data_IF_139312422900
#
_entry.id   IF_139312422900
#
_cell.length_a   1.000
_cell.length_b   1.000
_cell.length_c   1.000
_cell.angle_alpha   90.00
_cell.angle_beta   90.00
_cell.angle_gamma   90.00
#
_symmetry.space_group_name_H-M   'P 1'
#
loop_
_entity.id
_entity.type
_entity.pdbx_description
1 polymer ?
#
# COMPACT_ATOMS: atom_id res chain seq x y z
N UNK A 1 -32.13 -56.50 16.31
CA UNK A 1 -30.91 -56.27 16.75
C UNK A 1 -31.01 -54.51 16.49
N UNK A 2 -30.73 -53.86 17.36
CA UNK A 2 -30.84 -52.21 17.26
C UNK A 2 -29.79 -52.00 16.61
N UNK A 3 -29.61 -50.58 15.85
CA UNK A 3 -28.60 -49.90 14.94
C UNK A 3 -28.41 -48.93 15.37
N UNK A 4 -27.45 -47.88 16.56
CA UNK A 4 -27.21 -47.22 16.47
C UNK A 4 -26.06 -46.06 15.79
N UNK A 5 -27.10 -45.44 15.11
CA UNK A 5 -26.72 -44.40 13.82
C UNK A 5 -25.83 -43.06 14.62
N UNK A 6 -24.67 -42.77 14.85
CA UNK A 6 -24.17 -41.72 15.21
C UNK A 6 -24.09 -40.64 13.93
N UNK A 7 -24.37 -39.19 14.31
CA UNK A 7 -24.60 -38.38 13.31
C UNK A 7 -23.16 -37.30 14.37
N UNK A 8 -21.88 -37.49 13.39
CA UNK A 8 -21.14 -36.39 13.89
C UNK A 8 -21.55 -35.12 13.05
N UNK A 9 -21.64 -34.06 13.92
CA UNK A 9 -22.17 -32.58 13.62
C UNK A 9 -20.75 -31.80 13.25
N UNK A 10 -19.70 -31.40 12.18
CA UNK A 10 -18.79 -31.05 11.86
C UNK A 10 -19.06 -29.46 12.08
N UNK A 11 -18.41 -28.54 13.36
CA UNK A 11 -19.07 -27.18 13.76
C UNK A 11 -17.51 -26.77 12.81
N UNK A 12 -18.38 -25.84 11.89
CA UNK A 12 -17.11 -25.10 11.03
C UNK A 12 -16.89 -23.66 11.50
N UNK A 13 -15.76 -23.32 12.29
CA UNK A 13 -15.34 -22.18 13.07
C UNK A 13 -15.07 -21.39 11.92
N UNK A 14 -16.09 -20.61 11.09
CA UNK A 14 -15.72 -19.55 10.88
C UNK A 14 -14.52 -17.93 11.15
N UNK A 15 -13.26 -18.30 10.83
CA UNK A 15 -12.64 -17.64 11.25
C UNK A 15 -13.17 -15.90 10.75
N UNK A 16 -13.45 -14.72 11.65
CA UNK A 16 -13.64 -13.65 10.53
C UNK A 16 -12.20 -13.27 10.19
N UNK A 17 -12.59 -13.43 8.83
CA UNK A 17 -11.50 -12.57 7.60
C UNK A 17 -11.59 -11.35 7.62
N UNK A 18 -10.31 -10.33 8.05
CA UNK A 18 -10.41 -9.08 8.17
C UNK A 18 -11.11 -8.64 7.15
N UNK A 19 -11.79 -7.41 7.23
CA UNK A 19 -12.19 -6.86 5.96
C UNK A 19 -11.25 -6.32 4.76
N UNK A 20 -10.41 -6.92 3.84
CA UNK A 20 -9.51 -5.95 3.44
C UNK A 20 -10.19 -4.62 2.95
N UNK A 21 -9.54 -3.69 3.49
CA UNK A 21 -9.49 -2.43 3.20
C UNK A 21 -9.95 -2.31 1.67
N UNK A 22 -10.73 -0.91 1.35
CA UNK A 22 -11.29 -1.28 -0.17
C UNK A 22 -10.06 -0.54 -0.77
N UNK A 23 -9.44 -1.89 -1.29
CA UNK A 23 -8.32 -1.50 -2.20
C UNK A 23 -8.46 -0.15 -3.54
N UNK A 24 -7.81 0.58 -3.45
CA UNK A 24 -7.83 1.90 -4.07
C UNK A 24 -8.79 2.68 -4.34
N UNK A 25 -9.52 3.24 -3.66
CA UNK A 25 -11.01 3.92 -3.09
C UNK A 25 -10.41 5.29 -3.22
N UNK A 26 -9.43 5.60 -2.82
CA UNK A 26 -8.51 7.14 -1.92
C UNK A 26 -9.62 7.52 -1.13
N UNK A 27 -9.07 6.49 -0.33
CA UNK A 27 -9.41 6.79 1.04
C UNK A 27 -8.58 6.04 1.93
N UNK A 28 -7.42 6.73 3.54
CA UNK A 28 -6.81 6.06 3.98
C UNK A 28 -7.80 5.42 5.59
N UNK A 29 -7.40 3.77 4.97
CA UNK A 29 -7.84 2.97 6.09
C UNK A 29 -7.51 2.54 6.89
N UNK A 30 -7.71 1.40 7.71
CA UNK A 30 -6.68 0.91 8.74
C UNK A 30 -5.71 -0.25 7.64
N UNK A 31 -4.67 -0.11 8.03
CA UNK A 31 -3.31 -1.03 6.96
C UNK A 31 -3.01 -0.57 5.68
N UNK A 32 -3.34 0.93 5.76
CA UNK A 32 -3.19 1.06 4.38
C UNK A 32 -1.80 2.36 4.55
N UNK A 33 -1.33 2.83 2.88
CA UNK A 33 -0.78 4.29 3.38
C UNK A 33 -1.42 4.77 2.36
N UNK A 34 -1.72 6.03 2.45
CA UNK A 34 -1.70 6.67 1.80
C UNK A 34 -0.65 7.59 1.48
N UNK A 35 -0.71 8.33 -0.17
CA UNK A 35 -0.12 9.51 -1.06
C UNK A 35 -0.53 10.25 -1.77
N UNK A 36 0.21 11.55 -1.50
CA UNK A 36 -1.05 12.56 -1.65
C UNK A 36 0.40 13.56 -2.73
N UNK A 37 -0.33 13.88 -3.73
CA UNK A 37 0.63 14.97 -4.76
C UNK A 37 0.60 16.34 -4.07
N UNK A 38 -0.11 16.60 -2.79
CA UNK A 38 0.35 18.01 -2.15
C UNK A 38 0.97 18.13 -0.89
N UNK A 39 1.52 19.16 -0.64
CA UNK A 39 2.36 19.08 0.72
C UNK A 39 0.95 18.61 1.73
N UNK A 40 0.94 18.19 3.23
CA UNK A 40 0.35 18.85 4.08
C UNK A 40 -0.77 17.50 4.25
N UNK A 41 -1.22 16.19 3.12
CA UNK A 41 -2.07 15.42 3.63
C UNK A 41 -3.48 16.20 3.03
N UNK A 42 -3.09 17.32 1.96
CA UNK A 42 -4.70 17.74 1.49
C UNK A 42 -5.54 16.66 0.66
N UNK A 43 -5.75 16.33 -0.30
CA UNK A 43 -6.46 15.34 -1.00
C UNK A 43 -5.19 13.99 -0.99
N UNK A 44 -6.02 12.74 -0.50
CA UNK A 44 -5.29 11.59 -1.07
C UNK A 44 -5.78 10.60 -2.39
N UNK A 45 -4.49 10.91 -3.43
CA UNK A 45 -4.47 10.63 -4.66
C UNK A 45 -4.93 9.08 -5.27
N UNK A 46 -3.72 8.16 -3.89
CA UNK A 46 -3.60 6.47 -4.32
C UNK A 46 -4.04 6.25 -2.81
N UNK A 47 -4.61 4.97 -2.34
CA UNK A 47 -4.13 4.52 -1.06
C UNK A 47 -3.79 3.00 -1.71
N UNK A 48 -2.93 2.64 -0.41
CA UNK A 48 -2.52 1.11 -1.10
C UNK A 48 -2.57 0.26 0.27
N UNK A 49 -2.77 -1.02 0.29
CA UNK A 49 -2.68 -1.99 1.26
C UNK A 49 -1.72 -2.66 0.79
N UNK A 50 -0.96 -2.88 0.12
CA UNK A 50 0.26 -4.19 -1.09
C UNK A 50 1.39 -3.14 -1.04
N UNK A 51 2.38 -3.50 -1.67
CA UNK A 51 3.31 -3.45 -2.28
C UNK A 51 3.35 -2.84 -3.68
N UNK A 52 4.05 -2.03 -4.36
CA UNK A 52 4.06 -2.05 -5.99
C UNK A 52 5.34 -1.73 -6.27
N UNK A 53 5.79 -2.26 -7.39
CA UNK A 53 7.19 -2.43 -7.31
C UNK A 53 7.11 -1.46 -8.53
N UNK A 54 6.40 -0.70 -9.16
CA UNK A 54 6.33 0.31 -10.43
C UNK A 54 4.99 1.50 -10.17
N UNK A 55 5.48 2.43 -10.14
CA UNK A 55 4.00 3.67 -9.90
C UNK A 55 4.45 3.51 -11.43
N UNK A 56 5.39 3.62 -12.72
CA UNK A 56 5.47 4.10 -14.11
C UNK A 56 5.42 3.04 -15.21
N UNK A 57 5.81 3.75 -16.14
CA UNK A 57 5.81 2.49 -17.18
C UNK A 57 4.60 1.73 -17.59
N UNK A 58 4.01 2.58 -18.69
CA UNK A 58 2.72 1.70 -19.57
C UNK A 58 3.67 0.98 -20.40
N UNK A 59 2.52 -0.71 -20.26
CA UNK A 59 1.16 -0.57 -20.06
C UNK A 59 0.62 -0.79 -18.28
N UNK A 60 1.69 -1.27 -17.39
CA UNK A 60 1.48 -1.39 -15.78
C UNK A 60 1.88 -0.41 -15.14
N UNK A 61 1.75 0.74 -15.54
CA UNK A 61 1.79 2.13 -14.70
C UNK A 61 0.58 2.30 -13.51
N UNK A 62 0.66 2.58 -12.02
CA UNK A 62 0.06 3.11 -11.73
C UNK A 62 -0.74 4.36 -11.26
N UNK A 63 -1.87 4.78 -11.94
CA UNK A 63 -2.76 6.17 -12.06
C UNK A 63 -3.59 6.14 -10.44
N UNK A 64 -4.02 7.45 -10.56
CA UNK A 64 -3.99 7.85 -9.18
C UNK A 64 -5.89 6.89 -9.32
N UNK A 65 -6.38 6.15 -7.61
CA UNK A 65 -7.34 5.80 -7.34
C UNK A 65 -8.29 7.06 -7.51
N UNK A 66 -8.19 8.28 -7.21
CA UNK A 66 -8.56 9.25 -6.76
C UNK A 66 -8.48 10.66 -7.50
N UNK A 67 -9.11 11.22 -8.18
CA UNK A 67 -10.74 11.03 -8.60
C UNK A 67 -11.13 9.85 -9.43
N UNK A 68 -11.96 9.37 -9.18
CA UNK A 68 -12.50 7.70 -10.00
C UNK A 68 -11.81 8.41 -11.99
N UNK A 69 -11.89 8.95 -12.33
CA UNK A 69 -11.86 9.27 -13.63
C UNK A 69 -10.36 8.91 -14.06
N UNK A 70 -9.54 8.83 -12.90
CA UNK A 70 -8.32 8.88 -12.90
C UNK A 70 -7.99 7.53 -12.67
N UNK A 71 -8.32 6.74 -12.41
CA UNK A 71 -8.37 4.91 -12.15
C UNK A 71 -8.51 4.96 -13.15
N UNK A 72 -7.90 4.44 -14.20
CA UNK A 72 -7.79 3.90 -15.21
C UNK A 72 -6.25 4.28 -16.02
N UNK A 73 -5.84 3.04 -17.03
CA UNK A 73 -4.70 2.75 -17.68
C UNK A 73 -4.59 3.96 -18.59
N UNK A 74 -5.72 4.55 -19.45
CA UNK A 74 -5.30 5.79 -19.89
C UNK A 74 -5.07 7.07 -19.50
N UNK A 75 -5.41 7.32 -18.37
CA UNK A 75 -5.36 8.42 -17.79
C UNK A 75 -3.98 8.90 -17.29
N UNK A 76 -3.56 9.10 -18.80
CA UNK A 76 -2.11 9.65 -18.78
C UNK A 76 -1.94 10.61 -17.91
N UNK A 77 -2.25 11.76 -17.62
CA UNK A 77 -2.42 12.69 -16.70
C UNK A 77 -2.36 12.62 -15.50
N UNK A 78 -2.58 11.58 -14.54
CA UNK A 78 -3.35 11.28 -13.62
C UNK A 78 -2.43 9.61 -13.05
N UNK A 79 -0.28 10.51 -13.49
CA UNK A 79 0.32 8.87 -13.41
C UNK A 79 1.24 9.29 -11.73
N UNK A 80 0.93 8.28 -11.27
CA UNK A 80 1.64 8.22 -9.80
C UNK A 80 3.00 8.55 -9.04
N UNK A 81 3.60 7.84 -11.15
CA UNK A 81 5.33 8.55 -10.78
C UNK A 81 5.42 9.74 -10.50
N UNK A 82 6.72 9.78 -9.49
CA UNK A 82 7.01 11.16 -9.46
C UNK A 82 5.88 12.36 -9.34
N UNK A 83 4.93 11.84 -8.36
CA UNK A 83 4.05 12.72 -8.30
C UNK A 83 3.68 12.89 -6.51
N UNK A 84 4.09 12.46 -5.71
CA UNK A 84 4.30 12.16 -4.57
C UNK A 84 4.96 12.96 -3.07
N UNK A 85 4.16 14.21 -2.62
CA UNK A 85 4.61 15.56 -1.96
C UNK A 85 4.26 15.30 -0.67
N UNK A 86 2.98 14.18 -0.18
CA UNK A 86 3.21 14.14 1.21
C UNK A 86 2.70 12.42 1.29
N UNK A 87 2.52 11.95 2.62
CA UNK A 87 2.25 10.87 2.94
C UNK A 87 1.64 10.25 4.33
N UNK A 88 0.16 9.68 4.53
CA UNK A 88 -0.38 9.33 5.72
C UNK A 88 0.31 7.67 5.65
N UNK A 89 0.42 6.36 6.51
CA UNK A 89 0.15 5.49 6.71
C UNK A 89 -0.80 5.20 8.01
N UNK A 90 -1.83 4.36 7.93
CA UNK A 90 -2.40 4.11 8.91
C UNK A 90 -2.28 2.47 9.39
N UNK A 91 -0.99 2.22 8.77
CA UNK A 91 -0.57 0.15 8.90
C UNK A 91 -0.12 1.10 10.89
N UNK A 92 -0.64 -0.28 11.64
CA UNK A 92 -0.31 -0.46 13.06
C UNK A 92 0.91 -0.97 12.47
N UNK A 93 1.03 -2.26 12.25
CA UNK A 93 2.46 -2.89 12.14
C UNK A 93 3.34 -2.74 11.44
N UNK A 94 3.89 -2.13 10.55
CA UNK A 94 4.80 -2.40 9.77
C UNK A 94 4.95 -0.65 9.51
N UNK A 95 6.46 -0.53 9.29
CA UNK A 95 7.11 0.23 8.38
C UNK A 95 6.88 0.12 6.93
N UNK A 96 6.30 1.68 6.22
CA UNK A 96 6.84 1.62 4.75
C UNK A 96 8.00 1.87 4.18
N UNK A 97 8.30 1.72 3.11
CA UNK A 97 9.38 2.61 2.46
C UNK A 97 9.13 2.83 1.10
N UNK A 98 9.31 4.42 0.84
CA UNK A 98 8.94 4.52 -0.42
C UNK A 98 10.59 5.07 -1.35
N UNK A 99 10.54 4.63 -2.19
CA UNK A 99 11.70 4.33 -2.99
C UNK A 99 11.53 5.37 -4.57
N UNK A 100 12.65 6.08 -4.73
CA UNK A 100 12.98 6.81 -6.30
C UNK A 100 12.82 6.32 -7.51
N UNK A 101 13.31 4.80 -7.51
CA UNK A 101 13.27 4.22 -8.35
C UNK A 101 12.31 2.97 -8.29
N UNK A 102 12.09 2.37 -9.70
CA UNK A 102 11.33 1.22 -9.42
C UNK A 102 11.97 -0.21 -8.94
N UNK A 103 11.36 -1.66 -8.83
CA UNK A 103 11.44 -2.41 -8.45
C UNK A 103 12.71 -2.45 -6.98
N UNK A 104 11.90 -1.29 -6.53
CA UNK A 104 12.49 -0.94 -4.87
C UNK A 104 13.77 -0.45 -4.68
N UNK A 105 14.05 0.09 -5.94
CA UNK A 105 16.09 0.68 -5.92
C UNK A 105 15.76 2.23 -5.43
N UNK A 106 17.36 2.59 -5.69
CA UNK A 106 16.80 4.02 -5.19
C UNK A 106 16.87 4.51 -3.90
N UNK A 107 17.30 5.70 -3.87
CA UNK A 107 17.15 6.52 -2.39
C UNK A 107 15.77 6.36 -1.79
N UNK A 108 15.62 6.07 -0.44
CA UNK A 108 14.44 6.22 -0.22
C UNK A 108 14.22 6.93 1.68
N UNK A 109 13.36 6.91 1.69
CA UNK A 109 12.42 7.76 2.75
C UNK A 109 11.25 6.32 3.40
N UNK A 110 11.82 6.43 4.91
CA UNK A 110 10.73 5.58 5.69
C UNK A 110 9.42 5.94 6.57
N UNK A 111 8.77 5.77 6.36
CA UNK A 111 7.54 5.86 7.16
C UNK A 111 7.49 4.99 8.33
N UNK A 112 7.38 5.47 9.89
CA UNK A 112 6.90 4.46 10.68
C UNK A 112 5.89 4.23 10.55
N UNK A 113 4.70 3.41 11.75
CA UNK A 113 3.75 3.03 11.58
C UNK A 113 3.12 3.99 12.72
N UNK A 114 1.72 4.55 11.88
CA UNK A 114 1.47 5.88 11.85
C UNK A 114 1.55 6.96 11.56
N UNK A 115 2.58 6.98 10.62
CA UNK A 115 3.66 7.87 10.64
C UNK A 115 2.96 9.04 9.25
N UNK A 116 3.45 10.06 9.80
CA UNK A 116 2.60 11.31 8.82
C UNK A 116 4.18 11.49 8.72
N UNK A 117 4.32 12.19 6.74
CA UNK A 117 5.14 13.07 6.38
C UNK A 117 4.01 14.15 5.46
N UNK A 118 4.75 15.82 6.29
CA UNK A 118 3.21 16.19 5.96
C UNK A 118 4.47 17.22 4.41
N UNK A 119 5.53 16.54 4.41
CA UNK A 119 6.37 16.80 2.82
C UNK A 119 7.26 15.98 2.85
N UNK A 120 7.18 15.27 1.84
CA UNK A 120 8.48 14.40 1.14
C UNK A 120 9.54 14.33 1.20
N UNK A 121 10.75 14.19 1.43
CA UNK A 121 11.59 14.33 1.42
C UNK A 121 12.48 14.25 -0.11
N UNK A 122 12.10 13.38 -0.83
CA UNK A 122 12.00 13.06 -1.96
C UNK A 122 10.91 13.49 -2.71
N UNK A 123 10.53 15.06 -2.69
CA UNK A 123 9.09 15.25 -3.27
C UNK A 123 9.25 15.26 -4.92
N UNK A 124 8.20 14.39 -5.27
CA UNK A 124 7.78 14.21 -7.08
C UNK A 124 8.78 13.72 -7.21
N UNK A 125 9.37 12.29 -6.57
CA UNK A 125 10.31 11.87 -7.34
C UNK A 125 10.08 10.10 -6.86
N UNK A 126 8.96 9.67 -6.27
CA UNK A 126 8.90 8.32 -6.04
C UNK A 126 8.21 7.82 -6.87
N UNK A 127 8.86 5.84 -7.54
CA UNK A 127 8.55 5.28 -8.24
C UNK A 127 8.12 4.18 -7.62
N UNK A 128 8.27 3.19 -6.76
CA UNK A 128 7.74 2.32 -6.02
C UNK A 128 7.57 2.46 -4.23
N UNK A 129 7.15 1.29 -3.99
CA UNK A 129 6.88 0.84 -2.19
C UNK A 129 6.57 -0.39 -1.74
N UNK A 130 6.99 -0.70 -0.61
CA UNK A 130 6.50 -1.85 0.15
C UNK A 130 6.43 -1.32 1.60
N UNK A 131 5.80 -2.24 2.31
CA UNK A 131 6.10 -2.88 3.69
C UNK A 131 7.43 -3.79 4.32
N UNK A 132 7.55 -2.83 4.75
CA UNK A 132 9.16 -3.42 5.55
C UNK A 132 8.82 -4.53 6.78
N UNK A 133 8.81 -5.94 7.10
CA UNK A 133 8.49 -6.95 7.69
C UNK A 133 9.49 -6.41 8.88
N UNK A 134 8.64 -6.23 9.86
CA UNK A 134 9.53 -6.10 11.38
C UNK A 134 10.47 -7.21 11.49
N UNK A 135 10.80 -8.41 10.98
CA UNK A 135 11.48 -9.46 11.17
C UNK A 135 12.51 -9.36 10.69
N UNK A 136 12.74 -8.94 9.75
CA UNK A 136 14.14 -8.76 9.17
C UNK A 136 15.38 -7.35 9.74
N UNK A 137 16.42 -8.04 10.02
CA UNK A 137 17.51 -6.60 10.80
C UNK A 137 17.63 -5.88 9.60
N UNK A 138 18.16 -4.58 9.92
CA UNK A 138 17.93 -3.64 8.76
C UNK A 138 19.11 -3.82 7.92
N UNK A 139 19.97 -4.80 8.23
CA UNK A 139 21.27 -5.17 7.04
C UNK A 139 20.66 -6.34 5.71
N UNK A 140 19.20 -6.94 6.40
CA UNK A 140 19.24 -8.39 5.76
C UNK A 140 17.44 -7.82 4.90
N UNK A 141 16.31 -7.11 5.07
CA UNK A 141 15.02 -6.42 4.27
C UNK A 141 15.38 -5.20 4.45
N UNK A 142 16.47 -4.69 3.13
CA UNK A 142 16.13 -3.17 3.06
C UNK A 142 15.46 -2.94 1.62
N UNK A 143 15.35 -3.56 1.04
CA UNK A 143 14.97 -3.53 -0.35
C UNK A 143 13.57 -4.50 -0.98
N UNK A 144 12.84 -5.25 0.23
CA UNK A 144 11.72 -5.51 0.26
C UNK A 144 11.48 -6.95 -0.68
N UNK A 145 12.84 -7.25 -1.12
CA UNK A 145 12.96 -8.72 -1.66
C UNK A 145 12.95 -9.78 -1.08
N UNK A 146 11.62 -10.42 -1.35
CA UNK A 146 11.24 -11.84 -0.51
C UNK A 146 12.01 -12.82 -1.35
#
# INVERSE_FOLDING_TARGET
MLVLALVISTLTTVVPQAALAANGDGVCNTNEVCVYKNANLVTPRSDFCCKYANYGGCPDCHTYNFPSSCNTWNAINCLLNDSVSSMDSWDQRFKIRFFSDHDYDGVRETMVEFGRVLQARFNDAYSSHCWNDREVLPAEDADCTF
#
